data_IF_354568495140
#
_entry.id   IF_354568495140
#
_cell.length_a   1.000
_cell.length_b   1.000
_cell.length_c   1.000
_cell.angle_alpha   90.00
_cell.angle_beta   90.00
_cell.angle_gamma   90.00
#
_symmetry.space_group_name_H-M   'P 1'
#
loop_
_entity.id
_entity.type
_entity.pdbx_description
1 polymer ?
#
# COMPACT_ATOMS: atom_id res chain seq x y z
N UNK A 1 -11.78 18.06 1.81
CA UNK A 1 -11.23 17.56 0.51
C UNK A 1 -9.22 17.56 0.74
N UNK A 2 -8.96 16.34 1.39
CA UNK A 2 -7.72 16.03 1.50
C UNK A 2 -6.67 15.99 0.00
N UNK A 3 -6.19 16.88 -0.20
CA UNK A 3 -5.33 16.61 -1.40
C UNK A 3 -3.95 15.76 -1.45
N UNK A 4 -4.09 14.68 -2.10
CA UNK A 4 -2.94 13.81 -2.31
C UNK A 4 -1.87 14.01 -2.96
N UNK A 5 -0.65 14.52 -2.55
CA UNK A 5 0.60 14.77 -3.52
C UNK A 5 1.06 13.98 -3.33
N UNK A 6 0.95 13.55 -5.02
CA UNK A 6 1.90 12.17 -5.87
C UNK A 6 3.32 12.72 -5.55
N UNK A 7 4.06 13.95 -5.75
CA UNK A 7 5.32 14.35 -5.37
C UNK A 7 5.56 13.60 -4.01
N UNK A 8 5.28 14.01 -2.85
CA UNK A 8 5.36 13.89 -1.29
C UNK A 8 5.35 12.06 -1.27
N UNK A 9 4.27 11.41 -1.82
CA UNK A 9 4.19 10.16 -2.13
C UNK A 9 5.38 9.31 -2.92
N UNK A 10 5.76 9.76 -3.76
CA UNK A 10 6.82 9.22 -4.32
C UNK A 10 8.25 9.48 -3.51
N UNK A 11 8.64 10.54 -3.20
CA UNK A 11 9.45 11.14 -2.31
C UNK A 11 9.91 10.50 -1.41
N UNK A 12 8.67 10.48 -0.38
CA UNK A 12 8.75 9.63 0.61
C UNK A 12 8.78 8.37 0.64
N UNK A 13 8.52 7.06 -0.04
CA UNK A 13 8.88 6.67 -0.67
C UNK A 13 10.15 5.66 -1.09
N UNK A 14 10.29 6.99 -1.77
CA UNK A 14 12.08 6.33 -2.43
C UNK A 14 13.01 6.90 -1.50
N UNK A 15 13.14 7.71 -0.60
CA UNK A 15 13.72 8.19 0.90
C UNK A 15 14.00 6.98 1.66
N UNK A 16 12.40 6.03 1.84
CA UNK A 16 12.27 4.95 2.97
C UNK A 16 12.88 3.92 2.44
N UNK A 17 12.75 3.73 1.41
CA UNK A 17 14.10 2.67 0.09
C UNK A 17 14.95 2.40 0.24
N UNK A 18 15.88 3.73 0.17
CA UNK A 18 17.09 4.23 0.28
C UNK A 18 17.81 3.72 1.30
N UNK A 19 17.00 3.94 2.52
CA UNK A 19 17.63 3.34 3.60
C UNK A 19 17.59 2.06 3.68
N UNK A 20 17.00 1.16 3.64
CA UNK A 20 17.02 -0.27 3.86
C UNK A 20 16.86 -0.93 2.41
N UNK A 21 17.47 -0.31 1.26
CA UNK A 21 16.70 -1.05 -0.01
C UNK A 21 16.78 -2.26 0.14
N UNK A 22 17.38 -3.26 0.26
CA UNK A 22 17.59 -5.00 0.82
C UNK A 22 16.60 -5.10 1.32
N UNK A 23 16.33 -5.43 2.44
CA UNK A 23 15.53 -5.75 3.13
C UNK A 23 14.18 -5.44 2.73
N UNK A 24 13.56 -3.89 1.99
CA UNK A 24 12.86 -3.93 0.94
C UNK A 24 12.28 -4.97 -0.28
N UNK A 25 13.38 -5.15 -0.88
CA UNK A 25 13.71 -6.07 -2.21
C UNK A 25 13.26 -6.92 -1.60
N UNK A 26 13.93 -8.14 -0.16
CA UNK A 26 13.78 -9.26 -0.05
C UNK A 26 12.33 -9.12 0.71
N UNK A 27 11.53 -8.35 1.61
CA UNK A 27 10.13 -8.25 1.78
C UNK A 27 9.48 -8.55 0.73
N UNK A 28 9.61 -7.55 -0.37
CA UNK A 28 8.51 -7.84 -1.91
C UNK A 28 8.48 -9.34 -2.92
N UNK A 29 9.73 -9.49 -2.26
CA UNK A 29 10.14 -11.49 -2.78
C UNK A 29 9.51 -11.79 -2.23
N UNK A 30 9.27 -12.35 -1.12
CA UNK A 30 8.36 -12.74 0.01
C UNK A 30 6.78 -12.49 0.11
N UNK A 31 6.92 -11.41 0.12
CA UNK A 31 5.73 -11.01 -0.54
C UNK A 31 4.86 -11.50 -2.09
N UNK A 32 5.98 -11.30 -2.94
CA UNK A 32 5.13 -12.13 -4.24
C UNK A 32 5.32 -13.24 -4.31
N UNK A 33 6.28 -14.12 -3.60
CA UNK A 33 6.44 -15.59 -3.81
C UNK A 33 5.35 -15.78 -3.03
N UNK A 34 4.86 -15.71 -1.79
CA UNK A 34 3.69 -16.47 -0.44
C UNK A 34 2.65 -16.16 -1.28
N UNK A 35 2.08 -14.90 -1.67
CA UNK A 35 1.09 -14.81 -2.60
C UNK A 35 0.67 -15.60 -3.50
N UNK A 36 1.56 -15.82 -4.61
CA UNK A 36 1.98 -16.55 -5.54
C UNK A 36 1.57 -17.51 -5.66
N UNK A 37 2.17 -18.46 -4.69
CA UNK A 37 2.01 -19.98 -3.93
C UNK A 37 0.32 -20.30 -3.68
N UNK A 38 -0.37 -19.47 -2.81
CA UNK A 38 -1.25 -19.16 -2.19
C UNK A 38 -2.58 -18.62 -3.61
N UNK A 39 -2.28 -18.56 -4.45
CA UNK A 39 -3.01 -17.36 -5.16
C UNK A 39 -3.59 -16.93 -4.78
N UNK A 40 -2.94 -15.82 -4.37
CA UNK A 40 -3.46 -14.22 -4.03
C UNK A 40 -4.19 -14.16 -2.44
N UNK A 41 -4.50 -15.44 -2.11
CA UNK A 41 -5.11 -15.31 -0.90
C UNK A 41 -4.44 -14.62 0.31
N UNK A 42 -3.10 -14.69 0.79
CA UNK A 42 -2.01 -14.64 1.73
C UNK A 42 -1.83 -13.06 1.11
N UNK A 43 -1.99 -12.63 0.53
CA UNK A 43 -1.61 -11.05 0.28
C UNK A 43 -1.99 -10.14 0.84
N UNK A 44 -3.18 -10.16 1.06
CA UNK A 44 -3.49 -9.16 2.48
C UNK A 44 -2.98 -9.22 3.89
N UNK A 45 -2.70 -10.36 4.30
CA UNK A 45 -1.81 -10.72 5.67
C UNK A 45 -0.58 -10.12 5.34
N UNK A 46 -0.04 -10.31 4.25
CA UNK A 46 1.73 -10.07 4.25
C UNK A 46 1.71 -8.62 3.94
N UNK A 47 0.92 -7.68 3.40
CA UNK A 47 0.60 -6.42 2.77
C UNK A 47 0.61 -5.22 4.39
N UNK A 48 -0.35 -6.29 5.05
CA UNK A 48 -0.61 -5.49 6.06
C UNK A 48 0.82 -5.68 7.24
N UNK A 49 1.51 -6.97 7.29
CA UNK A 49 2.51 -7.20 7.39
C UNK A 49 3.84 -5.78 7.34
N UNK A 50 3.56 -5.51 6.00
CA UNK A 50 4.87 -4.83 4.98
C UNK A 50 4.58 -3.44 5.71
N UNK A 51 2.94 -2.79 5.58
CA UNK A 51 2.17 -1.71 5.99
C UNK A 51 3.05 -0.91 7.47
N UNK A 52 2.99 -2.24 8.29
CA UNK A 52 3.68 -1.94 9.70
C UNK A 52 5.12 -1.68 9.65
N UNK A 53 5.60 -2.85 9.01
CA UNK A 53 7.30 -2.71 8.96
C UNK A 53 7.36 -0.97 7.93
N UNK A 54 7.02 -0.66 6.90
CA UNK A 54 7.18 0.56 6.82
C UNK A 54 6.84 1.78 8.01
N UNK A 55 5.66 1.75 8.43
CA UNK A 55 5.47 2.37 9.61
C UNK A 55 6.76 2.46 10.85
N UNK A 56 7.06 1.19 11.47
CA UNK A 56 7.89 1.22 12.53
C UNK A 56 9.35 2.17 11.97
N UNK A 57 9.52 1.68 10.20
CA UNK A 57 10.92 2.18 9.62
C UNK A 57 10.72 3.82 9.90
N UNK A 58 9.25 4.48 9.52
CA UNK A 58 9.39 5.68 9.73
C UNK A 58 9.63 6.25 10.75
N UNK A 59 9.43 5.53 12.16
CA UNK A 59 9.12 6.09 13.37
C UNK A 59 10.79 5.97 13.87
N UNK A 60 11.78 5.61 12.47
CA UNK A 60 13.21 5.27 13.11
C UNK A 60 13.80 4.14 14.08
N UNK A 61 12.35 2.83 14.00
CA UNK A 61 12.71 1.41 15.09
C UNK A 61 13.75 0.42 13.77
N UNK A 62 14.31 -0.17 14.52
CA UNK A 62 14.90 -1.17 13.26
C UNK A 62 13.55 -2.21 12.68
N UNK A 63 14.02 -2.81 11.79
CA UNK A 63 13.28 -3.21 11.13
C UNK A 63 13.80 -4.69 10.50
N UNK A 64 13.28 -5.92 10.70
CA UNK A 64 13.79 -6.89 10.48
C UNK A 64 12.50 -7.93 9.29
N UNK A 65 13.44 -8.58 8.19
CA UNK A 65 12.49 -9.13 7.14
C UNK A 65 11.16 -10.12 7.54
N UNK A 66 11.53 -10.46 9.02
CA UNK A 66 10.52 -11.35 9.83
C UNK A 66 9.43 -10.55 10.26
N UNK A 67 9.13 -9.34 10.36
CA UNK A 67 8.01 -8.29 10.53
C UNK A 67 6.97 -8.32 9.68
N UNK A 68 7.25 -8.78 7.93
CA UNK A 68 6.26 -8.52 7.18
C UNK A 68 5.55 -9.97 7.94
N UNK A 69 5.77 -10.83 8.63
CA UNK A 69 4.59 -11.82 9.04
C UNK A 69 3.89 -11.73 10.01
N UNK A 70 4.23 -10.69 10.98
CA UNK A 70 3.50 -9.97 12.02
C UNK A 70 1.80 -9.48 11.36
N UNK A 71 2.10 -9.16 10.40
CA UNK A 71 -0.05 -9.13 9.30
C UNK A 71 -0.61 -10.70 9.62
N UNK A 72 -0.10 -11.68 9.67
CA UNK A 72 -0.68 -12.70 10.41
C UNK A 72 -1.22 -12.61 11.83
N UNK A 73 -0.97 -11.70 12.56
CA UNK A 73 -1.45 -11.50 13.81
C UNK A 73 -2.84 -11.31 14.14
N UNK A 74 -3.50 -10.26 12.62
CA UNK A 74 -4.45 -9.93 11.99
C UNK A 74 -5.29 -10.55 10.94
N UNK A 75 -4.70 -11.71 10.82
CA UNK A 75 -5.48 -12.45 9.56
C UNK A 75 -6.67 -12.46 9.22
N UNK A 76 -7.73 -12.77 10.02
CA UNK A 76 -8.78 -12.61 9.23
C UNK A 76 -9.08 -10.97 8.71
N UNK A 77 -9.37 -9.92 9.71
CA UNK A 77 -9.62 -8.66 9.36
C UNK A 77 -8.55 -8.19 7.72
N UNK A 78 -7.45 -8.60 7.83
CA UNK A 78 -6.49 -8.38 6.35
C UNK A 78 -6.94 -9.18 5.66
N UNK A 79 -7.65 -10.38 5.77
CA UNK A 79 -7.67 -11.17 4.84
C UNK A 79 -9.13 -10.55 4.31
N UNK A 80 -10.38 -10.15 4.91
CA UNK A 80 -11.85 -9.89 4.71
C UNK A 80 -11.81 -8.69 3.83
N UNK A 81 -10.75 -7.75 4.34
CA UNK A 81 -10.49 -6.27 3.60
C UNK A 81 -9.74 -6.53 2.52
N UNK A 82 -8.85 -7.23 2.37
CA UNK A 82 -8.18 -7.58 0.89
C UNK A 82 -9.39 -8.23 0.16
N UNK A 83 -9.88 -9.44 0.41
CA UNK A 83 -11.02 -10.19 -0.18
C UNK A 83 -12.08 -9.55 -0.82
N UNK A 84 -12.70 -8.41 -0.23
CA UNK A 84 -13.63 -7.41 -0.62
C UNK A 84 -13.35 -6.80 -1.66
N UNK A 85 -12.30 -5.82 -1.17
CA UNK A 85 -11.73 -4.65 -1.95
C UNK A 85 -11.22 -5.61 -3.15
N UNK A 86 -10.60 -6.66 -3.34
CA UNK A 86 -10.47 -7.40 -4.63
C UNK A 86 -11.32 -7.70 -5.48
N UNK A 87 -12.50 -8.40 -4.78
CA UNK A 87 -13.75 -8.45 -5.68
C UNK A 87 -14.27 -7.56 -6.14
N UNK A 88 -14.67 -6.10 -5.17
CA UNK A 88 -15.20 -4.87 -5.64
C UNK A 88 -14.46 -4.30 -6.85
N UNK A 89 -13.09 -4.33 -6.74
CA UNK A 89 -12.06 -3.93 -7.64
C UNK A 89 -12.50 -4.76 -9.05
N UNK A 90 -12.42 -5.99 -8.81
CA UNK A 90 -12.68 -6.95 -10.21
C UNK A 90 -13.62 -6.58 -10.81
N UNK A 91 -14.72 -6.78 -10.21
CA UNK A 91 -16.19 -6.40 -10.71
C UNK A 91 -16.36 -4.88 -11.58
N UNK A 92 -15.72 -3.86 -10.43
CA UNK A 92 -15.78 -2.78 -11.17
C UNK A 92 -14.72 -2.97 -12.70
N UNK A 93 -13.25 -3.27 -12.82
CA UNK A 93 -13.13 -3.39 -14.52
C UNK A 93 -13.57 -4.54 -15.00
N UNK A 94 -14.50 -4.94 -14.60
CA UNK A 94 -15.10 -5.95 -15.69
C UNK A 94 -16.60 -5.37 -16.40
N UNK A 95 -17.42 -4.52 -15.18
CA UNK A 95 -18.49 -4.15 -15.97
C UNK A 95 -17.40 -2.74 -16.71
N UNK A 96 -16.92 -2.00 -16.38
CA UNK A 96 -16.02 -1.08 -17.27
C UNK A 96 -14.61 -0.87 -16.75
N UNK A 97 -13.68 -0.38 -17.52
CA UNK A 97 -12.38 -0.35 -17.05
C UNK A 97 -11.91 0.94 -16.30
N UNK A 98 -13.22 2.23 -16.72
CA UNK A 98 -13.21 3.37 -16.01
C UNK A 98 -13.33 3.37 -14.57
N UNK A 99 -14.58 2.38 -14.16
CA UNK A 99 -15.30 2.37 -12.50
C UNK A 99 -13.93 1.58 -12.10
N UNK A 100 -13.17 0.69 -12.51
CA UNK A 100 -12.23 -0.13 -11.64
C UNK A 100 -10.81 0.72 -11.91
N UNK A 101 -10.31 1.80 -12.73
CA UNK A 101 -9.48 2.29 -12.27
C UNK A 101 -9.61 3.81 -11.23
N UNK A 102 -11.10 4.19 -10.99
CA UNK A 102 -11.18 5.16 -10.24
C UNK A 102 -11.04 4.30 -8.47
N UNK A 103 -11.35 3.45 -8.55
CA UNK A 103 -11.18 2.78 -7.23
C UNK A 103 -10.48 2.02 -6.93
N UNK A 104 -9.01 1.93 -7.53
CA UNK A 104 -7.79 1.10 -7.48
C UNK A 104 -6.87 1.39 -6.42
N UNK A 105 -7.34 2.23 -5.99
CA UNK A 105 -6.42 3.18 -4.68
C UNK A 105 -7.28 2.08 -3.39
N UNK A 106 -8.42 1.76 -3.64
CA UNK A 106 -9.10 0.71 -2.30
C UNK A 106 -8.69 -0.13 -1.59
N UNK A 107 -7.95 -1.28 -2.52
CA UNK A 107 -7.41 -2.23 -1.43
C UNK A 107 -6.12 -1.90 -0.53
N UNK A 108 -5.68 -0.34 -0.83
CA UNK A 108 -4.26 -0.04 -0.06
C UNK A 108 -4.84 0.50 1.28
N UNK A 109 -5.77 1.24 0.88
CA UNK A 109 -6.55 1.89 2.02
C UNK A 109 -7.04 1.16 2.60
N UNK A 110 -8.08 -0.08 2.37
CA UNK A 110 -8.33 -0.57 3.55
C UNK A 110 -6.73 -1.65 4.12
N UNK A 111 -6.26 -1.99 3.51
CA UNK A 111 -5.09 -2.70 4.57
C UNK A 111 -4.28 -1.96 5.41
N UNK A 112 -3.82 -0.32 4.55
CA UNK A 112 -3.60 0.79 5.85
C UNK A 112 -4.59 0.32 7.02
N UNK A 113 -6.09 0.86 7.19
CA UNK A 113 -6.55 0.65 8.25
C UNK A 113 -6.79 -0.64 8.78
N UNK A 114 -6.15 -1.55 8.53
CA UNK A 114 -5.94 -2.72 9.13
C UNK A 114 -4.26 -3.16 10.22
N UNK A 115 -3.89 -2.42 9.14
CA UNK A 115 -2.41 -2.31 9.90
C UNK A 115 -2.39 -1.07 11.17
N UNK A 116 -3.20 0.06 10.71
CA UNK A 116 -3.40 0.75 12.05
C UNK A 116 -3.88 0.34 13.14
N UNK A 117 -4.48 -0.95 12.90
CA UNK A 117 -5.39 -1.92 13.89
C UNK A 117 -6.71 -1.93 13.84
N UNK A 118 -7.34 -1.54 12.78
CA UNK A 118 -8.71 -1.95 12.73
C UNK A 118 -8.99 -3.52 13.15
N UNK A 119 -10.03 -3.97 13.45
CA UNK A 119 -9.66 -5.41 13.42
C UNK A 119 -11.18 -6.17 13.00
N UNK A 120 -11.99 -4.95 12.83
CA UNK A 120 -12.71 -5.35 11.36
C UNK A 120 -12.66 -5.06 10.27
N UNK A 121 -12.17 -6.48 9.17
CA UNK A 121 -12.06 -6.20 8.03
C UNK A 121 -13.15 -5.12 6.98
N UNK A 122 -14.69 -5.95 7.23
CA UNK A 122 -15.50 -5.20 6.83
C UNK A 122 -15.57 -3.21 7.15
N UNK A 123 -15.10 -3.36 8.54
CA UNK A 123 -15.45 -1.77 8.99
C UNK A 123 -14.30 -1.23 8.18
N UNK A 124 -12.85 -1.60 7.93
CA UNK A 124 -12.05 -0.75 7.39
C UNK A 124 -12.17 -0.74 5.83
N UNK A 125 -12.68 -1.59 4.99
CA UNK A 125 -13.31 -1.64 3.67
C UNK A 125 -14.45 -0.42 3.68
N UNK A 126 -15.50 -0.56 4.28
CA UNK A 126 -16.41 0.74 4.35
C UNK A 126 -16.01 1.84 4.74
N UNK A 127 -15.01 2.44 5.53
CA UNK A 127 -14.35 3.73 5.31
C UNK A 127 -13.13 3.22 4.36
N UNK A 128 -12.54 2.79 3.86
CA UNK A 128 -11.53 3.53 2.67
C UNK A 128 -12.75 3.43 1.71
N UNK A 129 -13.44 2.58 1.23
CA UNK A 129 -14.96 2.83 0.69
C UNK A 129 -15.16 4.66 0.81
N UNK A 130 -15.86 5.01 1.76
CA UNK A 130 -16.05 6.42 1.96
C UNK A 130 -15.16 7.48 1.69
N UNK A 131 -13.73 7.14 1.97
CA UNK A 131 -12.31 7.61 1.75
C UNK A 131 -11.82 8.14 0.38
N UNK A 132 -12.44 6.62 0.00
CA UNK A 132 -11.85 6.81 -2.20
C UNK A 132 -12.84 7.53 -2.47
N UNK A 133 -13.89 7.37 -2.32
CA UNK A 133 -15.14 8.08 -3.01
C UNK A 133 -15.13 9.15 -2.98
N UNK A 134 -14.76 10.14 -1.91
CA UNK A 134 -14.55 11.49 -1.43
C UNK A 134 -13.49 11.98 -1.96
N UNK A 135 -12.87 11.39 -2.05
CA UNK A 135 -11.13 11.98 -2.80
C UNK A 135 -10.60 11.06 -4.16
N UNK A 136 -11.73 10.80 -4.85
CA UNK A 136 -11.51 9.92 -6.09
C UNK A 136 -10.70 10.64 -6.92
N UNK A 137 -10.09 11.75 -7.40
CA UNK A 137 -9.69 12.75 -8.32
C UNK A 137 -7.92 12.32 -8.03
N UNK A 138 -7.84 12.87 -6.82
CA UNK A 138 -6.70 12.31 -6.10
C UNK A 138 -6.30 11.27 -5.46
N UNK A 139 -6.90 10.27 -5.08
CA UNK A 139 -6.76 8.81 -4.97
C UNK A 139 -6.15 8.10 -5.80
N UNK A 140 -7.13 8.67 -7.30
CA UNK A 140 -6.69 7.87 -8.35
C UNK A 140 -5.78 8.42 -9.34
N UNK A 141 -4.98 9.73 -9.36
CA UNK A 141 -4.13 10.21 -10.06
C UNK A 141 -2.88 9.56 -9.18
N UNK A 142 -2.75 9.45 -8.07
CA UNK A 142 -1.44 9.22 -6.95
C UNK A 142 -1.56 7.43 -7.09
N UNK A 143 -2.82 6.69 -7.11
CA UNK A 143 -2.83 5.10 -7.44
C UNK A 143 -2.58 4.92 -9.07
N UNK A 144 -2.95 6.15 -10.12
CA UNK A 144 -2.03 5.73 -11.37
C UNK A 144 -0.89 5.64 -11.57
N UNK A 145 -0.41 7.00 -10.88
CA UNK A 145 1.64 6.98 -11.20
C UNK A 145 2.26 5.84 -10.22
N UNK A 146 1.66 5.53 -8.81
CA UNK A 146 2.53 4.36 -8.43
C UNK A 146 2.68 2.92 -9.16
N UNK A 147 0.73 2.66 -9.84
CA UNK A 147 1.10 1.36 -10.76
C UNK A 147 1.47 1.31 -12.01
N UNK A 148 2.07 2.81 -12.31
CA UNK A 148 3.14 3.32 -13.97
C UNK A 148 3.99 2.63 -12.91
N UNK A 149 4.57 3.08 -12.37
CA UNK A 149 5.61 3.46 -11.55
C UNK A 149 6.07 1.52 -11.02
N UNK A 150 5.24 0.88 -10.40
CA UNK A 150 5.31 -0.63 -10.42
C UNK A 150 5.29 -1.29 -11.93
N UNK A 151 4.45 -0.58 -12.53
CA UNK A 151 4.28 -1.63 -13.67
C UNK A 151 5.43 -1.74 -14.70
N UNK A 152 6.64 -0.32 -14.66
CA UNK A 152 7.85 -0.30 -15.39
C UNK A 152 8.72 -1.07 -14.79
N UNK A 153 8.89 -1.90 -13.90
CA UNK A 153 9.91 -2.97 -13.09
C UNK A 153 9.53 -3.76 -14.44
N UNK A 154 8.19 -4.64 -14.59
CA UNK A 154 7.67 -5.50 -15.40
C UNK A 154 8.41 -5.55 -16.95
N UNK A 155 8.74 -3.91 -17.62
CA UNK A 155 9.48 -4.07 -18.35
C UNK A 155 10.81 -4.31 -18.41
N UNK A 156 11.58 -4.21 -17.27
CA UNK A 156 13.27 -4.44 -17.69
C UNK A 156 13.44 -5.73 -16.60
N UNK A 157 12.26 -6.75 -17.31
CA UNK A 157 12.21 -8.01 -16.80
C UNK A 157 12.07 -8.01 -15.10
N UNK A 158 11.96 -8.99 -14.61
CA UNK A 158 11.57 -9.25 -13.29
C UNK A 158 12.69 -8.70 -12.28
N UNK A 159 14.02 -8.57 -12.52
CA UNK A 159 14.68 -7.84 -11.70
C UNK A 159 14.46 -6.50 -11.17
N UNK A 160 13.79 -5.72 -12.82
CA UNK A 160 13.48 -4.64 -12.17
C UNK A 160 11.63 -4.20 -11.58
N UNK A 161 11.10 -5.46 -11.76
CA UNK A 161 10.14 -5.51 -10.35
C UNK A 161 10.24 -5.42 -9.20
N UNK A 162 11.49 -5.82 -8.81
CA UNK A 162 11.95 -5.97 -7.39
C UNK A 162 12.40 -4.84 -7.10
N UNK A 163 12.31 -3.85 -8.30
CA UNK A 163 13.14 -2.71 -7.77
C UNK A 163 11.73 -1.56 -7.47
N UNK A 164 11.29 -1.83 -8.76
CA UNK A 164 9.85 -0.83 -8.53
C UNK A 164 8.72 -1.11 -7.44
N UNK A 165 8.30 -2.15 -7.42
CA UNK A 165 8.00 -2.95 -6.50
C UNK A 165 7.37 -2.39 -5.06
N UNK A 166 8.62 -2.45 -4.50
CA UNK A 166 8.99 -1.81 -3.31
C UNK A 166 8.00 -0.33 -2.76
N UNK A 167 8.87 0.18 -4.16
CA UNK A 167 8.85 1.86 -3.89
C UNK A 167 7.07 2.08 -4.50
N UNK A 168 6.10 0.91 -4.90
CA UNK A 168 5.05 1.20 -5.22
C UNK A 168 4.12 0.99 -4.07
N UNK A 169 4.49 -0.39 -3.19
CA UNK A 169 3.89 -0.37 -1.80
C UNK A 169 4.42 0.64 -0.67
N UNK A 170 5.52 1.40 -0.62
CA UNK A 170 5.49 2.19 0.35
C UNK A 170 5.02 3.66 -0.56
N UNK A 171 4.68 4.11 -1.15
CA UNK A 171 4.00 4.76 -2.21
C UNK A 171 2.61 5.00 -1.98
N UNK A 172 2.10 3.48 -1.70
CA UNK A 172 0.67 3.75 -1.29
C UNK A 172 0.31 3.24 -0.11
N UNK A 173 1.17 3.06 0.67
CA UNK A 173 1.23 3.50 2.26
C UNK A 173 1.01 4.62 2.47
N UNK A 174 2.34 5.70 2.16
CA UNK A 174 2.08 7.49 1.91
C UNK A 174 0.48 7.94 1.53
N UNK A 175 0.07 7.34 0.18
CA UNK A 175 -0.92 7.64 0.02
C UNK A 175 -2.23 7.81 0.78
N UNK A 176 -2.16 6.05 1.33
CA UNK A 176 -2.85 5.74 2.00
C UNK A 176 -3.32 7.05 3.44
N UNK A 177 -2.24 6.88 4.30
CA UNK A 177 -2.15 8.06 5.01
C UNK A 177 -2.68 9.52 4.86
N UNK A 178 -2.08 9.68 3.65
CA UNK A 178 -2.72 11.01 3.07
C UNK A 178 -4.16 11.35 3.06
N UNK A 179 -4.69 10.62 2.52
CA UNK A 179 -6.72 10.03 1.88
C UNK A 179 -6.92 10.31 3.47
N UNK A 180 -6.71 9.75 4.31
CA UNK A 180 -6.83 9.19 5.60
C UNK A 180 -6.71 10.99 6.86
N UNK A 181 -6.02 11.31 6.12
CA UNK A 181 -5.14 12.96 7.07
C UNK A 181 -4.62 12.57 8.21
N UNK A 182 -4.00 11.40 8.44
CA UNK A 182 -3.10 10.61 9.06
C UNK A 182 -1.09 11.44 9.00
N UNK A 183 -1.05 12.26 7.57
CA UNK A 183 -0.30 12.46 7.07
C UNK A 183 0.32 14.16 7.41
N UNK A 184 1.40 14.56 7.47
CA UNK A 184 1.55 15.79 7.42
C UNK A 184 1.25 16.55 5.98
N UNK A 185 0.94 17.68 6.36
CA UNK A 185 -0.06 18.96 5.78
C UNK A 185 0.50 18.66 3.92
N UNK A 186 -0.10 18.61 3.13
CA UNK A 186 -0.03 18.10 1.60
C UNK A 186 1.78 19.07 1.18
N UNK A 187 2.11 19.90 1.33
CA UNK A 187 3.59 20.59 1.63
C UNK A 187 4.79 20.26 2.27
N UNK A 188 4.72 19.79 2.82
CA UNK A 188 5.91 19.26 4.30
C UNK A 188 6.80 17.80 4.33
N UNK A 189 7.92 18.14 3.43
CA UNK A 189 8.75 16.59 3.03
C UNK A 189 8.45 15.79 4.42
N UNK A 190 8.06 14.15 4.75
CA UNK A 190 7.90 13.60 6.07
C UNK A 190 9.56 14.20 6.72
N UNK A 191 9.19 14.54 7.42
CA UNK A 191 10.59 15.00 8.38
C UNK A 191 10.72 13.71 9.65
N UNK A 192 11.62 13.18 8.89
CA UNK A 192 12.15 11.57 9.28
C UNK A 192 12.58 12.55 10.86
N UNK A 193 12.09 11.74 12.21
CA UNK A 193 13.25 12.00 13.42
C UNK A 193 14.49 12.22 12.68
N UNK A 194 15.16 13.06 13.49
CA UNK A 194 16.65 13.27 13.18
C UNK A 194 17.11 12.64 14.64
N UNK A 195 18.03 11.95 14.25
CA UNK A 195 18.73 10.94 15.32
C UNK A 195 19.27 11.49 16.27
#
# INVERSE_FOLDING_TARGET
>A
MASVSVGACLSGAWDLFKKNAVTHVVCTALVMVVSGISGGLLAGPMLVGYMRMIEREGRGEAVQIGDVFRGFDDFVPAFVAWLISSLVLSVGFFLCVIPGLLIMALPSVALYLVARGERDGVAAFNQAWRTVTQNLGSAFVCALVLGIVGSLGFLLCWVGALLTLPISVIGSYYMARQLLGDGPASDEPVALPRA
#
